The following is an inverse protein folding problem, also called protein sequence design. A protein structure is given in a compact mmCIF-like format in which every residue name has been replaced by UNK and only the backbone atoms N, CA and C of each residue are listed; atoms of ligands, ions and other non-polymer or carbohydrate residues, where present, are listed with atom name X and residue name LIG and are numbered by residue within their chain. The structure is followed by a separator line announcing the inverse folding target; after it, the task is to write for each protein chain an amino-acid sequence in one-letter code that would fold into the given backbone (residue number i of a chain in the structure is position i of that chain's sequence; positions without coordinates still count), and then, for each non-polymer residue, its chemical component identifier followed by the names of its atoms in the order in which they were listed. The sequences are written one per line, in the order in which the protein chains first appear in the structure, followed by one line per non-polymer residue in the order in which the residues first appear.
data_IF_554064001613
#
_entry.id   IF_554064001613
#
_cell.length_a   1.000
_cell.length_b   1.000
_cell.length_c   1.000
_cell.angle_alpha   90.00
_cell.angle_beta   90.00
_cell.angle_gamma   90.00
#
_symmetry.space_group_name_H-M   'P 1'
#
loop_
_entity.id
_entity.type
_entity.pdbx_description
1 polymer ?
#
# COMPACT_ATOMS: atom_id res chain seq x y z
N UNK A 1 14.70 12.99 1.55
CA UNK A 1 16.12 12.21 0.70
C UNK A 1 17.78 12.18 2.22
N UNK A 2 17.69 13.04 2.88
CA UNK A 2 18.72 12.96 3.97
C UNK A 2 18.27 12.27 4.98
N UNK A 3 16.95 11.49 5.21
CA UNK A 3 16.55 11.05 6.44
C UNK A 3 16.72 9.36 5.52
N UNK A 4 16.53 8.84 4.56
CA UNK A 4 16.87 7.55 3.88
C UNK A 4 18.39 7.78 3.95
N UNK A 5 18.73 8.00 3.79
CA UNK A 5 20.49 8.24 3.46
C UNK A 5 21.22 7.80 4.84
N UNK A 6 20.32 8.34 6.12
CA UNK A 6 20.82 8.57 7.27
C UNK A 6 20.47 6.64 7.81
N UNK A 7 19.44 6.21 7.17
CA UNK A 7 19.52 4.79 7.58
C UNK A 7 20.00 3.63 6.56
N UNK A 8 21.09 4.52 6.00
CA UNK A 8 22.11 3.41 5.02
C UNK A 8 23.43 3.10 5.82
N UNK A 9 24.00 1.97 6.25
CA UNK A 9 25.03 1.80 6.57
C UNK A 9 26.15 2.09 5.17
N UNK A 10 27.24 3.02 5.84
CA UNK A 10 28.51 3.45 4.90
C UNK A 10 29.04 2.57 5.22
N UNK A 11 30.08 1.73 4.05
CA UNK A 11 31.32 1.62 3.80
C UNK A 11 32.61 2.27 3.46
N UNK A 12 33.26 2.48 4.73
CA UNK A 12 34.38 3.11 4.53
C UNK A 12 35.69 2.65 3.13
N UNK A 13 35.45 1.38 2.88
CA UNK A 13 36.42 0.92 2.19
C UNK A 13 36.58 1.32 0.38
N UNK A 14 35.22 0.94 0.54
CA UNK A 14 34.43 1.45 -1.03
C UNK A 14 33.65 2.66 -1.68
N UNK A 15 33.97 3.47 -0.22
CA UNK A 15 32.65 4.55 -0.22
C UNK A 15 31.46 4.28 -0.90
N UNK A 16 31.12 3.11 -0.01
CA UNK A 16 29.82 2.75 -0.63
C UNK A 16 28.23 2.64 0.32
N UNK A 17 27.06 2.77 -0.29
CA UNK A 17 26.22 3.18 0.65
C UNK A 17 25.53 1.54 0.73
N UNK A 18 25.19 0.89 1.81
CA UNK A 18 24.36 -0.51 1.70
C UNK A 18 23.32 -0.43 2.29
N UNK A 19 22.02 -0.37 1.65
CA UNK A 19 20.79 -0.21 2.40
C UNK A 19 20.40 -1.79 2.07
N UNK A 20 19.46 -2.15 3.42
CA UNK A 20 18.59 -3.22 3.47
C UNK A 20 17.25 -2.89 3.47
N UNK A 21 16.44 -2.86 2.87
CA UNK A 21 14.94 -2.76 2.17
C UNK A 21 14.16 -3.78 2.17
N UNK A 22 12.75 -4.05 2.16
CA UNK A 22 11.56 -4.33 1.78
C UNK A 22 11.07 -4.45 0.30
N UNK A 23 11.44 -5.24 -0.32
CA UNK A 23 10.53 -4.82 -1.44
C UNK A 23 9.58 -6.25 -1.95
N UNK A 24 8.52 -5.73 -2.84
CA UNK A 24 7.31 -6.76 -3.68
C UNK A 24 8.48 -7.69 -4.57
N UNK A 25 8.68 -8.77 -4.57
CA UNK A 25 9.10 -9.92 -5.42
C UNK A 25 8.64 -9.63 -7.47
N UNK A 26 7.29 -8.78 -7.51
CA UNK A 26 6.76 -8.41 -8.78
C UNK A 26 7.35 -7.35 -8.84
N UNK A 27 7.71 -5.86 -7.73
CA UNK A 27 8.17 -4.76 -8.50
C UNK A 27 9.89 -5.13 -8.69
N UNK A 28 10.35 -6.21 -8.02
CA UNK A 28 11.92 -6.49 -8.27
C UNK A 28 12.39 -5.78 -9.90
N UNK A 29 11.93 -6.46 -10.76
CA UNK A 29 12.31 -6.00 -11.91
C UNK A 29 12.32 -4.22 -12.31
N UNK A 30 11.24 -3.82 -12.39
CA UNK A 30 11.26 -2.49 -11.82
C UNK A 30 11.89 -1.11 -11.66
N UNK A 31 12.57 -2.09 -10.05
CA UNK A 31 13.50 -1.62 -9.49
C UNK A 31 15.05 -1.74 -10.04
N UNK A 32 15.14 -3.07 -10.66
CA UNK A 32 16.47 -3.04 -11.08
C UNK A 32 16.67 -2.39 -12.28
N UNK A 33 15.71 -1.98 -13.37
CA UNK A 33 15.84 -1.71 -14.27
C UNK A 33 15.72 0.04 -13.96
N UNK A 34 15.15 0.89 -13.09
CA UNK A 34 15.60 2.25 -12.57
C UNK A 34 16.85 2.60 -12.41
N UNK A 35 17.41 1.34 -11.40
CA UNK A 35 18.81 1.91 -10.68
C UNK A 35 19.92 1.23 -11.78
N UNK A 36 19.74 0.69 -12.86
CA UNK A 36 20.39 0.23 -14.47
C UNK A 36 20.20 1.95 -15.04
N UNK A 37 19.05 2.28 -15.19
CA UNK A 37 18.81 3.54 -15.76
C UNK A 37 19.79 4.94 -15.08
N UNK A 38 19.63 5.20 -13.94
CA UNK A 38 20.38 5.76 -13.02
C UNK A 38 22.04 5.87 -13.04
N UNK A 39 22.22 4.67 -13.53
CA UNK A 39 23.88 4.19 -13.69
C UNK A 39 24.31 4.60 -14.73
N UNK A 40 23.48 4.41 -15.53
CA UNK A 40 23.77 5.04 -17.15
C UNK A 40 23.97 6.27 -17.29
N UNK A 41 23.64 7.22 -16.56
CA UNK A 41 23.08 8.74 -16.29
C UNK A 41 24.30 9.48 -15.61
N UNK A 42 24.48 8.76 -14.41
CA UNK A 42 25.49 8.84 -13.23
C UNK A 42 27.16 8.82 -13.24
N UNK A 43 27.16 7.32 -13.87
CA UNK A 43 28.59 6.86 -13.96
C UNK A 43 28.73 5.86 -12.65
N UNK A 44 27.46 6.00 -11.66
CA UNK A 44 27.42 5.04 -10.23
C UNK A 44 26.60 3.99 -10.63
N UNK A 45 27.19 2.63 -10.19
CA UNK A 45 27.00 1.48 -10.35
C UNK A 45 25.65 1.59 -8.78
N UNK A 46 24.86 0.77 -9.50
CA UNK A 46 23.46 0.75 -8.55
C UNK A 46 23.26 -0.80 -8.05
N UNK A 47 23.17 -1.79 -7.47
CA UNK A 47 22.78 -3.06 -7.75
C UNK A 47 22.20 -3.45 -6.55
N UNK A 48 20.93 -4.34 -6.38
CA UNK A 48 20.33 -4.65 -5.64
C UNK A 48 20.08 -6.47 -5.73
N UNK A 49 20.62 -6.76 -4.13
CA UNK A 49 20.66 -8.35 -4.19
C UNK A 49 19.91 -8.93 -3.12
N UNK A 50 19.36 -10.04 -3.64
CA UNK A 50 18.16 -10.71 -3.00
C UNK A 50 19.26 -11.40 -1.45
N UNK A 51 18.49 -11.25 -0.44
CA UNK A 51 19.33 -11.75 0.86
C UNK A 51 18.46 -12.78 1.13
N UNK A 52 18.41 -14.40 1.61
CA UNK A 52 17.66 -14.93 2.85
C UNK A 52 17.66 -14.16 3.85
N UNK A 53 16.58 -14.05 4.16
CA UNK A 53 16.09 -13.19 5.99
C UNK A 53 15.03 -14.33 6.45
N UNK A 54 15.28 -14.38 7.90
CA UNK A 54 14.62 -15.29 8.36
C UNK A 54 13.26 -14.57 9.60
N UNK A 55 13.29 -13.02 9.10
CA UNK A 55 12.50 -12.04 9.52
C UNK A 55 11.45 -12.32 8.63
N UNK A 56 10.11 -11.51 9.77
CA UNK A 56 8.73 -11.66 9.22
C UNK A 56 8.70 -10.75 8.30
N UNK A 57 8.53 -10.95 7.21
CA UNK A 57 8.22 -9.50 6.05
C UNK A 57 7.22 -8.73 6.40
N UNK A 58 6.70 -7.85 6.05
CA UNK A 58 5.53 -6.69 6.27
C UNK A 58 4.23 -7.25 4.69
N UNK A 59 3.42 -7.25 5.56
CA UNK A 59 2.47 -7.14 4.38
C UNK A 59 1.68 -6.10 3.31
N UNK A 60 2.04 -6.50 2.40
CA UNK A 60 1.43 -5.69 1.28
C UNK A 60 0.11 -5.94 0.84
N UNK A 61 -0.91 -5.62 0.84
CA UNK A 61 -2.34 -5.47 0.57
C UNK A 61 -2.41 -4.69 -1.04
N UNK A 62 -2.61 -4.83 -2.07
CA UNK A 62 -2.84 -3.98 -3.37
C UNK A 62 -4.20 -3.59 -3.08
N UNK A 63 -4.38 -2.52 -3.22
CA UNK A 63 -5.74 -1.69 -2.91
C UNK A 63 -5.85 -0.80 -4.37
N UNK A 64 -7.06 -0.77 -4.52
CA UNK A 64 -7.68 0.20 -5.77
C UNK A 64 -8.58 1.31 -5.13
N UNK A 65 -8.73 2.66 -5.72
CA UNK A 65 -9.49 3.35 -5.04
C UNK A 65 -10.62 3.08 -4.43
N UNK A 66 -11.65 2.52 -5.23
CA UNK A 66 -12.82 1.57 -4.08
C UNK A 66 -12.38 0.39 -3.32
N UNK A 67 -11.38 -0.51 -3.00
CA UNK A 67 -11.05 -1.06 -1.72
C UNK A 67 -10.43 -0.75 -0.73
N UNK A 68 -9.35 0.36 -1.25
CA UNK A 68 -8.84 1.26 -0.34
C UNK A 68 -9.75 1.71 1.18
N UNK A 69 -10.96 2.43 1.02
CA UNK A 69 -11.52 2.40 2.34
C UNK A 69 -11.98 1.35 3.09
N UNK A 70 -12.37 0.01 2.16
CA UNK A 70 -12.60 -0.83 2.77
C UNK A 70 -11.19 -1.93 3.89
N UNK A 71 -10.17 -1.72 2.72
CA UNK A 71 -9.07 -2.23 3.49
C UNK A 71 -8.69 -0.74 4.89
N UNK A 72 -8.56 0.39 4.99
CA UNK A 72 -8.51 0.82 5.94
C UNK A 72 -9.22 0.62 7.12
N UNK A 73 -10.70 0.13 6.90
CA UNK A 73 -11.78 -0.09 8.29
C UNK A 73 -11.18 -1.81 8.63
N UNK A 74 -10.45 -2.57 7.87
CA UNK A 74 -9.79 -3.57 8.12
C UNK A 74 -8.84 -3.37 9.15
N UNK A 75 -7.56 -2.66 8.68
CA UNK A 75 -6.47 -2.64 9.01
C UNK A 75 -6.77 -1.72 10.33
N UNK A 76 -7.75 -0.92 10.65
CA UNK A 76 -8.14 -0.02 11.78
C UNK A 76 -8.39 -0.99 12.66
N UNK A 77 -8.48 -2.14 12.60
CA UNK A 77 -8.71 -3.02 13.75
C UNK A 77 -7.56 -3.94 14.04
N UNK A 78 -6.66 -3.90 13.13
CA UNK A 78 -4.84 -4.61 12.84
C UNK A 78 -5.04 -5.31 11.41
N UNK A 79 -3.43 -5.05 11.98
CA UNK A 79 -2.22 -5.55 10.36
C UNK A 79 -2.69 -6.99 10.29
N UNK A 80 -3.23 -7.93 9.58
CA UNK A 80 -3.36 -9.32 8.88
C UNK A 80 -1.46 -9.67 9.31
N UNK A 81 -0.75 -10.88 9.49
CA UNK A 81 0.23 -11.24 9.28
C UNK A 81 0.43 -12.19 7.64
N UNK A 82 1.81 -11.94 7.75
CA UNK A 82 2.23 -12.07 6.33
C UNK A 82 1.72 -13.57 5.89
N UNK A 83 1.28 -13.12 4.79
CA UNK A 83 0.14 -14.54 3.86
C UNK A 83 -1.11 -15.50 4.93
N UNK A 84 -1.86 -14.10 5.77
CA UNK A 84 -2.64 -14.27 5.96
C UNK A 84 -3.87 -14.18 5.06
N UNK A 85 -5.30 -14.32 5.12
CA UNK A 85 -6.21 -14.00 4.52
C UNK A 85 -6.81 -12.87 4.64
N UNK A 86 -6.70 -12.14 3.72
CA UNK A 86 -7.05 -10.54 4.00
C UNK A 86 -9.22 -10.89 3.91
N UNK A 87 -9.25 -10.25 5.59
CA UNK A 87 -11.01 -10.40 5.75
C UNK A 87 -11.58 -9.27 4.59
N UNK A 88 -10.98 -7.90 3.69
CA UNK A 88 -11.26 -7.27 3.05
C UNK A 88 -12.78 -7.16 2.14
N UNK A 89 -12.03 -8.68 1.26
CA UNK A 89 -13.63 -8.80 0.41
C UNK A 89 -14.83 -9.04 0.84
N UNK A 90 -14.17 -9.76 1.71
CA UNK A 90 -15.53 -9.93 2.56
C UNK A 90 -16.40 -9.12 3.63
N UNK A 91 -15.78 -7.76 4.11
CA UNK A 91 -16.06 -7.15 4.25
C UNK A 91 -16.79 -5.73 3.15
N UNK A 92 -16.17 -6.16 2.34
CA UNK A 92 -17.22 -4.99 1.03
C UNK A 92 -18.43 -5.16 1.40
N UNK A 93 -19.03 -6.60 1.12
CA UNK A 93 -20.71 -7.06 0.91
C UNK A 93 -21.47 -6.96 2.48
N UNK A 94 -20.63 -7.93 3.59
CA UNK A 94 -21.24 -8.02 4.72
C UNK A 94 -21.19 -6.82 5.66
N UNK A 95 -20.18 -5.61 5.66
CA UNK A 95 -20.21 -4.53 6.06
C UNK A 95 -21.25 -3.57 5.84
N UNK A 96 -22.11 -3.12 4.54
CA UNK A 96 -22.80 -2.58 4.14
C UNK A 96 -24.32 -3.50 3.95
N UNK A 97 -24.53 -4.72 4.45
CA UNK A 97 -25.41 -5.42 4.53
C UNK A 97 -26.04 -5.31 5.78
N UNK A 98 -24.82 -5.93 6.67
CA UNK A 98 -25.51 -5.83 7.80
C UNK A 98 -25.74 -4.33 8.74
N UNK A 99 -24.91 -3.59 7.85
CA UNK A 99 -25.76 -1.77 8.20
C UNK A 99 -26.93 -1.49 7.82
N UNK A 100 -27.40 -2.17 6.62
CA UNK A 100 -28.39 -1.75 6.12
C UNK A 100 -30.11 -3.07 7.37
N UNK A 101 -29.75 -3.77 7.31
CA UNK A 101 -30.94 -4.75 8.58
C UNK A 101 -30.68 -4.05 9.52
N UNK A 102 -29.55 -3.05 10.04
CA UNK A 102 -29.73 -2.77 11.41
C UNK A 102 -30.38 -1.14 11.21
N UNK A 103 -29.79 -0.08 10.19
CA UNK A 103 -30.41 1.07 9.49
C UNK A 103 -31.66 0.87 8.91
N UNK A 104 -32.62 -0.15 8.69
CA UNK A 104 -33.54 -0.60 7.63
C UNK A 104 -34.78 0.61 7.33
N UNK A 105 -34.83 1.56 7.30
CA UNK A 105 -35.52 2.68 7.04
C UNK A 105 -35.60 2.79 5.28
N UNK A 106 -36.50 3.46 4.58
CA UNK A 106 -35.96 3.11 3.31
C UNK A 106 -35.74 4.63 2.92
N UNK A 107 -36.59 5.67 3.77
CA UNK A 107 -36.61 7.01 3.89
C UNK A 107 -34.79 7.10 3.62
N UNK A 108 -34.36 7.11 5.36
CA UNK A 108 -33.05 7.52 5.66
C UNK A 108 -31.87 7.15 4.77
N UNK A 109 -32.11 5.70 3.94
CA UNK A 109 -31.49 4.48 2.98
C UNK A 109 -31.52 5.60 1.44
N UNK A 110 -31.99 5.96 1.21
CA UNK A 110 -32.28 7.24 0.42
C UNK A 110 -31.48 8.41 0.06
N UNK A 111 -31.84 9.00 1.30
CA UNK A 111 -31.39 10.05 2.03
C UNK A 111 -29.44 10.44 1.92
N UNK A 112 -29.32 9.01 2.52
CA UNK A 112 -27.97 8.69 2.87
C UNK A 112 -27.35 8.19 1.11
N UNK A 113 -27.75 7.61 0.21
CA UNK A 113 -27.77 7.43 -0.89
C UNK A 113 -27.63 8.70 -1.76
N UNK A 114 -28.46 9.56 -1.84
CA UNK A 114 -28.27 10.50 -2.57
C UNK A 114 -27.02 11.73 -1.95
N UNK A 115 -26.70 11.43 -0.20
CA UNK A 115 -25.60 12.23 -0.44
C UNK A 115 -24.41 12.08 -0.65
N UNK A 116 -24.04 10.46 -0.59
CA UNK A 116 -22.36 9.75 -0.88
C UNK A 116 -23.11 9.67 -2.49
N UNK A 117 -24.16 9.99 -2.88
CA UNK A 117 -23.93 10.21 -4.88
C UNK A 117 -23.35 11.71 -5.14
N UNK A 118 -23.69 12.33 -4.18
CA UNK A 118 -22.96 13.95 -4.46
C UNK A 118 -21.95 14.11 -4.14
N UNK A 119 -21.05 13.30 -3.05
CA UNK A 119 -20.03 12.70 -2.57
C UNK A 119 -19.09 12.58 -4.24
N UNK A 120 -19.66 11.37 -4.54
CA UNK A 120 -18.86 11.17 -5.36
C UNK A 120 -18.82 12.04 -6.46
N UNK A 121 -19.70 12.12 -6.95
CA UNK A 121 -19.75 13.33 -8.34
C UNK A 121 -19.03 14.35 -8.51
N UNK A 122 -18.81 14.78 -6.99
CA UNK A 122 -17.77 16.25 -6.67
C UNK A 122 -16.43 15.61 -6.58
N UNK A 123 -15.87 14.62 -6.45
CA UNK A 123 -14.71 14.16 -6.35
C UNK A 123 -14.06 15.04 -6.74
N UNK A 124 -14.18 14.93 -8.41
CA UNK A 124 -13.30 15.36 -9.57
C UNK A 124 -13.49 17.12 -10.27
N UNK A 125 -14.17 17.85 -9.09
CA UNK A 125 -14.67 18.79 -9.03
C UNK A 125 -13.43 19.18 -8.08
N UNK A 126 -12.64 20.48 -8.54
CA UNK A 126 -11.35 21.09 -7.99
C UNK A 126 -12.25 22.01 -6.74
N UNK A 127 -12.22 22.28 -5.16
CA UNK A 127 -12.58 23.08 -4.40
C UNK A 127 -11.73 24.71 -4.90
#
# INVERSE_FOLDING_TARGET
VYLALNQCSVSTTNKCLIAEAWCSVRDLPALQEALRDSSTEEGVSAVAHRIPCRDMPPTLIRTNRFTASFQGIVDAYGVGRYQEVNPAPYTIITFPFLFAVMFGDVVHGLLMFLFALAMVLAENQPA
#
